data_IF_898470381935
#
_entry.id   IF_898470381935
#
_cell.length_a   1.000
_cell.length_b   1.000
_cell.length_c   1.000
_cell.angle_alpha   90.00
_cell.angle_beta   90.00
_cell.angle_gamma   90.00
#
_symmetry.space_group_name_H-M   'P 1'
#
loop_
_entity.id
_entity.type
_entity.pdbx_description
1 polymer ?
#
# COMPACT_ATOMS: atom_id res chain seq x y z
N UNK A 1 26.90 -4.73 -7.89
CA UNK A 1 27.07 -5.94 -6.66
C UNK A 1 25.59 -6.39 -6.58
N UNK A 2 25.62 -8.04 -6.14
CA UNK A 2 24.44 -8.46 -6.50
C UNK A 2 23.75 -7.94 -4.68
N UNK A 3 22.72 -7.70 -4.81
CA UNK A 3 21.50 -7.01 -3.84
C UNK A 3 21.54 -8.12 -2.69
N UNK A 4 21.94 -8.08 -1.46
CA UNK A 4 22.48 -9.23 -0.27
C UNK A 4 21.17 -9.60 -0.50
N UNK A 5 20.57 -10.75 0.38
CA UNK A 5 19.24 -11.54 0.97
C UNK A 5 18.40 -9.85 1.83
N UNK A 6 17.48 -9.51 1.29
CA UNK A 6 16.48 -8.87 2.41
C UNK A 6 16.76 -9.22 4.08
N UNK A 7 17.02 -8.48 4.65
CA UNK A 7 16.22 -8.61 5.67
C UNK A 7 15.33 -9.53 6.75
N UNK A 8 15.05 -10.41 7.49
CA UNK A 8 14.10 -10.58 7.98
C UNK A 8 13.38 -10.14 9.12
N UNK A 9 11.99 -9.74 8.73
CA UNK A 9 10.90 -8.74 9.58
C UNK A 9 11.56 -9.15 11.24
N UNK A 10 11.11 -7.94 11.71
CA UNK A 10 11.90 -7.93 13.48
C UNK A 10 11.46 -9.05 14.18
N UNK A 11 10.30 -9.39 13.95
CA UNK A 11 9.13 -10.41 15.07
C UNK A 11 9.80 -11.61 14.58
N UNK A 12 10.47 -12.41 13.25
CA UNK A 12 11.20 -13.35 13.26
C UNK A 12 12.82 -13.19 13.84
N UNK A 13 13.36 -12.08 14.01
CA UNK A 13 14.59 -11.88 14.69
C UNK A 13 13.93 -12.00 16.04
N UNK A 14 13.08 -11.65 16.76
CA UNK A 14 12.84 -11.81 17.97
C UNK A 14 12.41 -13.30 18.40
N UNK A 15 11.54 -14.15 17.93
CA UNK A 15 11.49 -15.49 17.83
C UNK A 15 12.31 -16.04 17.69
N UNK A 16 13.44 -15.88 16.84
CA UNK A 16 15.02 -16.18 17.10
C UNK A 16 15.90 -16.21 17.88
N UNK A 17 15.59 -15.56 19.22
CA UNK A 17 16.72 -14.62 20.17
C UNK A 17 17.91 -14.22 19.37
N UNK A 18 17.03 -13.26 18.27
CA UNK A 18 17.87 -12.63 17.52
C UNK A 18 19.64 -12.90 17.44
N UNK A 19 19.35 -13.57 16.79
CA UNK A 19 21.26 -13.99 16.27
C UNK A 19 22.38 -13.63 16.08
N UNK A 20 21.56 -12.05 15.02
CA UNK A 20 22.90 -11.27 14.47
C UNK A 20 23.10 -10.19 16.12
N UNK A 21 22.90 -10.62 17.21
CA UNK A 21 22.41 -9.44 18.19
C UNK A 21 22.73 -7.55 18.17
N UNK A 22 22.35 -7.86 16.99
CA UNK A 22 22.08 -6.27 16.81
C UNK A 22 20.91 -5.94 17.41
N UNK A 23 21.28 -4.20 18.52
CA UNK A 23 19.95 -3.94 18.85
C UNK A 23 18.49 -3.75 17.99
N UNK A 24 17.83 -4.34 18.68
CA UNK A 24 16.09 -3.94 17.88
C UNK A 24 15.31 -3.11 18.62
N UNK A 25 14.64 -2.50 18.18
CA UNK A 25 14.35 -1.45 18.27
C UNK A 25 13.18 -1.64 19.08
N UNK A 26 13.13 -0.50 20.27
CA UNK A 26 12.03 -1.21 21.48
C UNK A 26 10.50 -1.34 21.03
N UNK A 27 9.52 -1.97 21.56
CA UNK A 27 8.22 -1.97 21.11
C UNK A 27 7.50 -0.65 21.32
N UNK A 28 8.21 0.00 22.77
CA UNK A 28 7.29 0.95 23.25
C UNK A 28 7.57 2.22 22.26
N UNK A 29 8.65 2.33 21.76
CA UNK A 29 9.13 3.54 20.38
C UNK A 29 8.94 3.36 19.35
N UNK A 30 7.97 2.32 19.26
CA UNK A 30 7.15 2.43 17.72
C UNK A 30 6.66 2.93 17.77
N UNK A 31 6.31 4.78 17.15
CA UNK A 31 5.38 5.37 16.99
C UNK A 31 4.18 5.07 16.82
N UNK A 32 2.81 5.40 17.38
CA UNK A 32 1.81 4.94 17.23
C UNK A 32 0.90 5.88 16.38
N UNK A 33 1.18 5.47 14.89
CA UNK A 33 0.60 6.78 14.06
C UNK A 33 -1.13 6.51 14.40
N UNK A 34 -1.68 7.53 14.50
CA UNK A 34 -3.06 7.84 15.04
C UNK A 34 -3.59 7.26 13.32
N UNK A 35 -4.82 6.28 13.92
CA UNK A 35 -5.21 5.45 12.79
C UNK A 35 -5.97 6.75 12.42
N UNK A 36 -6.35 7.06 10.94
CA UNK A 36 -7.25 8.29 10.43
C UNK A 36 -8.69 7.26 10.69
N UNK A 37 -9.63 7.86 11.74
CA UNK A 37 -10.59 7.32 11.77
C UNK A 37 -11.89 7.69 10.39
N UNK A 38 -11.41 8.83 9.64
CA UNK A 38 -12.35 9.06 8.01
C UNK A 38 -10.86 8.74 7.14
N UNK A 39 -11.60 8.39 5.83
CA UNK A 39 -10.64 9.49 5.00
C UNK A 39 -10.80 10.75 4.50
N UNK A 40 -9.29 11.33 4.94
CA UNK A 40 -9.62 12.65 4.46
C UNK A 40 -9.98 13.29 2.90
N UNK A 41 -10.34 13.93 2.82
CA UNK A 41 -11.06 14.47 1.23
C UNK A 41 -9.49 15.04 0.47
N UNK A 42 -9.62 14.99 -0.81
CA UNK A 42 -8.69 14.54 -1.83
C UNK A 42 -8.20 16.19 -1.81
N UNK A 43 -6.80 16.94 -1.59
CA UNK A 43 -6.91 18.13 -2.43
C UNK A 43 -7.00 18.79 -3.52
N UNK A 44 -6.88 17.68 -4.25
CA UNK A 44 -6.96 17.40 -6.35
C UNK A 44 -8.06 16.68 -6.49
N UNK A 45 -8.71 17.10 -7.47
CA UNK A 45 -10.46 16.45 -8.06
C UNK A 45 -9.24 14.62 -8.72
N UNK A 46 -9.97 14.16 -8.12
CA UNK A 46 -9.73 12.63 -8.55
C UNK A 46 -11.10 12.18 -9.38
N UNK A 47 -11.00 11.48 -10.79
CA UNK A 47 -11.99 11.09 -11.34
C UNK A 47 -12.42 9.71 -10.54
N UNK A 48 -13.24 8.96 -11.22
CA UNK A 48 -14.15 7.47 -11.03
C UNK A 48 -13.08 6.54 -10.53
N UNK A 49 -12.49 6.04 -10.82
CA UNK A 49 -10.97 5.36 -10.72
C UNK A 49 -10.02 5.30 -9.50
N UNK A 50 -9.44 6.60 -9.49
CA UNK A 50 -8.66 7.48 -8.14
C UNK A 50 -9.66 7.42 -7.79
N UNK A 51 -10.87 8.24 -7.41
CA UNK A 51 -11.48 8.13 -6.27
C UNK A 51 -12.21 6.94 -5.82
N UNK A 52 -12.53 5.96 -6.55
CA UNK A 52 -12.43 4.64 -5.55
C UNK A 52 -11.51 3.62 -5.06
N UNK A 53 -10.16 3.90 -5.66
CA UNK A 53 -8.93 3.88 -4.82
C UNK A 53 -8.42 4.15 -3.52
N UNK A 54 -8.86 5.65 -3.44
CA UNK A 54 -8.70 6.44 -2.39
C UNK A 54 -9.79 5.80 -1.07
N UNK A 55 -10.82 5.71 -1.50
CA UNK A 55 -11.94 5.77 -0.38
C UNK A 55 -11.37 4.08 -0.19
N UNK A 56 -11.30 3.46 -0.88
CA UNK A 56 -11.03 2.06 -0.38
C UNK A 56 -9.84 1.69 0.51
N UNK A 57 -9.12 2.46 0.17
CA UNK A 57 -7.24 1.87 0.52
C UNK A 57 -7.45 3.05 1.92
N UNK A 58 -8.27 4.00 2.30
CA UNK A 58 -8.43 4.71 3.81
C UNK A 58 -9.31 4.06 4.56
N UNK A 59 -10.23 3.30 4.06
CA UNK A 59 -10.91 2.38 4.46
C UNK A 59 -10.59 1.08 5.19
N UNK A 60 -9.58 0.78 4.50
CA UNK A 60 -8.55 -0.68 4.24
C UNK A 60 -7.14 -0.51 5.11
N UNK A 61 -6.55 0.77 4.91
CA UNK A 61 -4.97 1.19 5.30
C UNK A 61 -5.20 1.92 6.35
N UNK A 62 -6.53 2.40 6.95
CA UNK A 62 -6.27 3.45 8.23
C UNK A 62 -5.37 2.89 9.55
N UNK A 63 -5.53 1.57 9.65
CA UNK A 63 -4.24 1.21 10.56
C UNK A 63 -3.00 1.62 10.24
N UNK A 64 -2.31 1.74 8.96
CA UNK A 64 -0.71 1.83 8.81
C UNK A 64 -0.42 3.14 8.03
N UNK A 65 -1.59 3.38 6.96
CA UNK A 65 -1.18 4.71 6.40
C UNK A 65 -1.54 5.99 7.09
N UNK A 66 -0.47 6.63 7.23
CA UNK A 66 -0.60 8.20 7.75
C UNK A 66 -1.32 9.17 6.64
N UNK A 67 -2.30 9.67 7.70
CA UNK A 67 -2.65 11.09 6.45
C UNK A 67 -1.99 12.11 6.73
N UNK A 68 -0.61 12.42 7.21
CA UNK A 68 0.20 13.28 7.16
C UNK A 68 1.73 13.09 6.15
N UNK A 69 1.62 11.87 6.28
CA UNK A 69 3.19 11.64 5.76
C UNK A 69 2.79 10.98 4.22
N UNK A 70 1.87 9.67 4.24
CA UNK A 70 1.45 9.69 3.27
C UNK A 70 0.61 9.87 2.41
N UNK A 71 -0.04 11.07 2.19
CA UNK A 71 -1.60 11.76 1.98
C UNK A 71 -0.96 12.04 0.28
N UNK A 72 0.14 12.49 0.12
CA UNK A 72 0.70 13.11 -1.16
C UNK A 72 1.43 11.66 -2.36
N UNK A 73 1.82 10.72 -1.59
CA UNK A 73 1.47 9.73 -2.39
C UNK A 73 0.52 8.70 -2.57
N UNK A 74 -0.34 8.96 -1.61
CA UNK A 74 -1.99 8.29 -1.78
C UNK A 74 -2.40 9.30 -2.99
N UNK A 75 -2.32 10.43 -3.17
CA UNK A 75 -3.22 10.87 -4.18
C UNK A 75 -2.54 11.12 -5.46
N UNK A 76 -1.18 11.14 -5.37
CA UNK A 76 -0.50 11.13 -6.49
C UNK A 76 -0.80 9.40 -7.48
N UNK A 77 -0.85 8.81 -6.62
CA UNK A 77 -1.16 7.10 -7.07
C UNK A 77 -2.39 7.25 -7.28
N UNK A 78 -3.39 7.60 -6.88
CA UNK A 78 -4.66 7.80 -7.10
C UNK A 78 -4.99 8.67 -8.53
N UNK A 79 -4.30 10.01 -8.52
CA UNK A 79 -3.99 10.31 -9.59
C UNK A 79 -3.64 9.76 -11.34
N UNK A 80 -2.71 8.98 -11.18
CA UNK A 80 -1.79 7.68 -11.70
C UNK A 80 -3.19 6.77 -11.96
N UNK A 81 -3.61 6.34 -11.57
CA UNK A 81 -4.72 5.21 -11.65
C UNK A 81 -5.81 5.89 -12.40
N UNK A 82 -6.17 7.48 -12.24
CA UNK A 82 -7.13 7.21 -13.23
C UNK A 82 -6.65 7.72 -14.80
N UNK A 83 -5.38 8.43 -14.59
CA UNK A 83 -4.47 8.62 -16.26
C UNK A 83 -4.41 7.05 -16.74
N UNK A 84 -4.74 6.24 -16.03
CA UNK A 84 -3.64 4.71 -16.73
C UNK A 84 -5.13 4.30 -16.73
N UNK A 85 -6.11 4.60 -16.43
CA UNK A 85 -7.27 3.87 -17.36
C UNK A 85 -8.51 4.85 -18.40
N UNK A 86 -7.56 5.75 -18.39
CA UNK A 86 -8.03 7.20 -19.35
C UNK A 86 -7.11 6.75 -20.82
N UNK A 87 -5.79 6.23 -20.47
CA UNK A 87 -4.91 5.97 -21.19
C UNK A 87 -5.34 4.43 -22.04
N UNK A 88 -5.61 3.47 -21.27
CA UNK A 88 -6.16 2.47 -21.60
C UNK A 88 -7.23 2.40 -22.11
N UNK A 89 -8.50 3.10 -21.99
CA UNK A 89 -10.01 3.25 -22.62
C UNK A 89 -9.33 3.60 -24.01
N UNK A 90 -8.81 4.79 -23.78
CA UNK A 90 -8.49 5.01 -25.49
C UNK A 90 -7.35 4.66 -26.46
N UNK A 91 -6.38 3.50 -26.06
CA UNK A 91 -5.78 2.47 -26.53
C UNK A 91 -6.68 1.28 -27.04
N UNK A 92 -7.48 1.06 -25.74
CA UNK A 92 -8.92 -0.03 -25.83
C UNK A 92 -9.69 0.81 -27.30
N UNK A 93 -10.27 1.59 -27.39
CA UNK A 93 -11.27 2.24 -28.50
C UNK A 93 -10.22 2.78 -30.17
N UNK A 94 -9.06 2.22 -30.09
CA UNK A 94 -8.22 2.30 -31.51
C UNK A 94 -8.49 1.01 -32.54
N UNK A 95 -8.76 1.36 -33.62
CA UNK A 95 -8.40 -0.19 -34.34
C UNK A 95 -6.61 -0.41 -33.57
N UNK A 96 -6.36 -1.95 -34.30
CA UNK A 96 -4.80 -2.63 -33.60
C UNK A 96 -4.04 -2.10 -34.41
N UNK A 97 -4.11 -2.12 -35.60
CA UNK A 97 -3.31 -1.39 -36.92
C UNK A 97 -2.48 0.48 -36.20
N UNK A 98 -3.66 1.70 -35.72
CA UNK A 98 -3.52 2.57 -35.42
C UNK A 98 -2.99 3.10 -33.98
N UNK A 99 -2.59 1.91 -33.37
CA UNK A 99 -2.14 1.79 -31.81
C UNK A 99 -0.73 2.32 -32.07
N UNK A 100 -0.41 3.56 -31.64
CA UNK A 100 1.16 3.89 -31.30
C UNK A 100 1.80 3.14 -30.52
N UNK A 101 2.92 2.61 -30.40
CA UNK A 101 3.76 1.90 -29.63
C UNK A 101 4.03 2.57 -28.36
N UNK A 102 3.63 3.91 -28.79
CA UNK A 102 4.45 5.02 -27.39
C UNK A 102 3.64 4.53 -26.63
N UNK A 103 2.17 4.81 -26.87
CA UNK A 103 1.27 4.87 -26.06
C UNK A 103 1.23 3.33 -25.22
N UNK A 104 1.28 2.68 -25.41
CA UNK A 104 1.28 0.71 -25.11
C UNK A 104 2.50 0.99 -24.21
N UNK A 105 4.10 1.74 -24.21
CA UNK A 105 5.13 1.88 -23.45
C UNK A 105 4.92 2.60 -22.22
N UNK A 106 4.04 3.98 -22.48
CA UNK A 106 3.45 4.95 -21.40
C UNK A 106 2.40 3.90 -20.30
N UNK A 107 1.43 3.36 -20.91
CA UNK A 107 0.81 2.51 -19.80
C UNK A 107 1.63 1.28 -19.00
N UNK A 108 2.55 0.87 -20.05
CA UNK A 108 3.76 0.14 -19.01
C UNK A 108 4.07 0.31 -18.01
N UNK A 109 4.20 1.93 -18.44
CA UNK A 109 5.40 2.60 -17.69
C UNK A 109 4.38 3.24 -16.05
N UNK A 110 3.44 3.63 -16.47
CA UNK A 110 2.44 3.72 -15.35
C UNK A 110 2.12 2.90 -14.42
N UNK A 111 1.63 1.33 -15.40
CA UNK A 111 1.51 0.15 -14.27
C UNK A 111 2.90 -0.07 -13.44
N UNK A 112 4.09 -0.10 -13.86
CA UNK A 112 5.10 -0.28 -12.65
C UNK A 112 5.58 0.81 -11.90
N UNK A 113 5.15 2.26 -12.18
CA UNK A 113 5.14 3.26 -11.04
C UNK A 113 4.00 2.96 -9.82
N UNK A 114 3.04 2.79 -10.66
CA UNK A 114 1.70 2.59 -9.60
C UNK A 114 1.84 1.00 -8.51
N UNK A 115 2.30 -0.07 -9.08
CA UNK A 115 2.73 -1.15 -8.46
C UNK A 115 4.00 -0.65 -8.04
N UNK A 116 5.14 0.19 -7.95
CA UNK A 116 6.34 0.68 -6.69
C UNK A 116 5.78 1.21 -5.95
N UNK A 117 4.43 2.20 -6.12
CA UNK A 117 3.90 3.05 -5.68
C UNK A 117 2.81 2.07 -4.18
N UNK A 118 2.44 1.58 -4.63
CA UNK A 118 1.59 0.42 -3.88
C UNK A 118 2.77 -0.84 -2.84
N UNK A 119 3.52 -0.38 -3.45
CA UNK A 119 4.51 -1.41 -2.60
C UNK A 119 5.31 -0.63 -1.34
N UNK A 120 5.27 0.45 -1.94
CA UNK A 120 5.92 1.45 -0.82
C UNK A 120 4.72 2.00 0.52
N UNK A 121 3.65 2.14 0.07
CA UNK A 121 2.20 2.36 0.56
C UNK A 121 1.95 0.86 1.28
N UNK A 122 2.71 -0.64 1.64
CA UNK A 122 2.53 -0.95 1.76
C UNK A 122 1.23 -2.25 1.65
N UNK A 123 0.47 -1.96 0.52
CA UNK A 123 -0.62 -2.49 -0.35
C UNK A 123 -0.30 -4.00 -0.94
N UNK A 124 0.82 -4.11 -1.46
CA UNK A 124 1.00 -5.79 -1.76
C UNK A 124 1.28 -6.65 -0.52
N UNK A 125 1.07 -7.47 -0.41
CA UNK A 125 1.07 -9.05 0.78
C UNK A 125 2.69 -8.55 1.57
N UNK A 126 3.54 -8.57 0.12
CA UNK A 126 5.09 -8.92 0.51
C UNK A 126 5.56 -7.93 1.38
N UNK A 127 4.69 -6.57 0.97
CA UNK A 127 5.40 -5.60 1.75
C UNK A 127 4.82 -5.13 3.35
N UNK A 128 3.76 -5.85 3.24
CA UNK A 128 3.17 -5.92 4.05
C UNK A 128 3.43 -6.54 5.49
N UNK A 129 4.16 -8.28 5.33
CA UNK A 129 4.98 -9.08 5.42
C UNK A 129 5.76 -8.24 6.14
N UNK A 130 6.74 -7.58 5.30
CA UNK A 130 8.10 -6.82 5.14
C UNK A 130 8.12 -5.99 7.05
N UNK A 131 6.72 -4.90 6.58
CA UNK A 131 6.47 -3.87 7.44
C UNK A 131 6.08 -4.45 8.72
N UNK A 132 5.91 -6.04 9.29
CA UNK A 132 5.37 -6.59 10.11
C UNK A 132 3.43 -6.53 10.34
N UNK A 133 2.87 -5.31 9.37
CA UNK A 133 1.61 -5.09 9.16
C UNK A 133 0.82 -6.33 8.69
N UNK A 134 1.26 -8.00 8.34
CA UNK A 134 0.52 -8.77 8.62
C UNK A 134 -0.35 -9.13 9.62
N UNK A 135 0.30 -9.13 11.10
CA UNK A 135 -0.12 -9.72 12.10
C UNK A 135 -0.96 -8.78 12.92
N UNK A 136 -0.87 -7.44 12.69
CA UNK A 136 -2.07 -6.50 13.39
C UNK A 136 -2.88 -7.15 12.81
N UNK A 137 -3.95 -7.42 11.43
CA UNK A 137 -4.86 -7.92 10.69
C UNK A 137 -5.27 -9.21 11.57
N UNK A 138 -4.26 -10.19 11.82
CA UNK A 138 -4.96 -11.24 12.75
C UNK A 138 -5.04 -11.54 14.28
N UNK A 139 -4.63 -10.43 14.63
CA UNK A 139 -5.05 -9.85 16.12
C UNK A 139 -6.41 -9.24 16.19
N UNK A 140 -6.54 -8.42 15.26
CA UNK A 140 -8.04 -7.69 15.47
C UNK A 140 -9.33 -8.28 14.82
N UNK A 141 -8.88 -9.45 14.16
CA UNK A 141 -10.40 -10.40 13.53
C UNK A 141 -10.38 -11.49 15.06
N UNK A 142 -9.18 -11.91 15.63
CA UNK A 142 -8.71 -12.59 16.77
C UNK A 142 -9.65 -12.35 17.76
N UNK A 143 -9.64 -10.83 18.24
CA UNK A 143 -9.76 -10.07 19.53
C UNK A 143 -11.59 -9.96 19.03
N UNK A 144 -12.06 -9.36 18.11
CA UNK A 144 -13.19 -9.48 17.53
C UNK A 144 -14.14 -11.20 17.79
N UNK A 145 -13.63 -11.97 16.94
CA UNK A 145 -14.11 -13.34 17.41
C UNK A 145 -13.90 -13.84 18.85
N UNK A 146 -13.01 -13.02 19.68
CA UNK A 146 -12.80 -13.89 21.30
C UNK A 146 -14.18 -13.05 22.19
N UNK A 147 -14.68 -11.27 21.01
CA UNK A 147 -15.62 -10.59 21.88
C UNK A 147 -16.99 -11.23 22.10
N UNK A 148 -17.10 -11.90 20.74
CA UNK A 148 -18.43 -12.29 19.95
C UNK A 148 -18.92 -13.71 20.70
N UNK A 149 -17.65 -14.22 20.97
CA UNK A 149 -17.94 -15.81 22.41
C UNK A 149 -18.44 -15.30 23.74
N UNK A 150 -18.14 -14.33 24.36
CA UNK A 150 -18.34 -13.51 25.77
C UNK A 150 -19.74 -12.93 25.75
N UNK A 151 -20.75 -12.96 24.87
CA UNK A 151 -21.92 -12.74 24.54
C UNK A 151 -22.67 -14.10 24.74
#
# INVERSE_FOLDING_TARGET
MPAGRPPKPLEQKRALGNPGKRALPDQKEMATIPAATEAPEPTRPLLTHGRAFWERVWDIGGLWISPTTDYEMMLITAEMIDERWNLRAYIMGQKPDNIDPKQRRALRELDRTIVGNLAQLGLSPAERTRLGLAEVKRQSKLAELKGMKNE
#
